data_IF_038143924011
#
_entry.id   IF_038143924011
#
_cell.length_a   1.000
_cell.length_b   1.000
_cell.length_c   1.000
_cell.angle_alpha   90.00
_cell.angle_beta   90.00
_cell.angle_gamma   90.00
#
_symmetry.space_group_name_H-M   'P 1'
#
loop_
_entity.id
_entity.type
_entity.pdbx_description
1 polymer ?
#
# COMPACT_ATOMS: atom_id res chain seq x y z
N UNK A 1 -11.15 -55.17 3.38
CA UNK A 1 -10.76 -54.21 4.33
C UNK A 1 -9.54 -54.44 4.30
N UNK A 2 -8.82 -53.08 4.22
CA UNK A 2 -8.47 -51.63 4.46
C UNK A 2 -8.08 -51.14 3.98
N UNK A 3 -8.63 -49.95 3.22
CA UNK A 3 -7.55 -48.82 2.16
C UNK A 3 -6.59 -47.96 3.58
N UNK A 4 -5.45 -47.63 3.20
CA UNK A 4 -4.98 -47.06 4.64
C UNK A 4 -5.03 -45.81 3.96
N UNK A 5 -5.43 -44.42 3.75
CA UNK A 5 -5.26 -43.03 3.34
C UNK A 5 -3.70 -42.56 3.70
N UNK A 6 -3.47 -41.96 2.81
CA UNK A 6 -2.07 -41.12 3.49
C UNK A 6 -2.87 -39.88 3.94
N UNK A 7 -2.93 -39.02 4.48
CA UNK A 7 -3.15 -37.77 4.58
C UNK A 7 -1.79 -37.10 4.41
N UNK A 8 -1.26 -36.08 3.24
CA UNK A 8 -0.57 -35.27 2.75
C UNK A 8 -0.91 -33.86 3.47
N UNK A 9 -0.57 -33.70 4.49
CA UNK A 9 -0.56 -32.25 5.45
C UNK A 9 0.32 -31.05 4.29
N UNK A 10 -0.60 -30.36 3.44
CA UNK A 10 0.27 -29.02 2.82
C UNK A 10 0.31 -28.32 3.78
N UNK A 11 1.63 -28.09 3.87
CA UNK A 11 1.81 -26.24 4.64
C UNK A 11 1.88 -25.30 3.15
N UNK A 12 0.79 -24.70 3.70
CA UNK A 12 0.53 -23.39 2.37
C UNK A 12 1.65 -22.19 3.38
N UNK A 13 2.80 -22.13 2.73
CA UNK A 13 3.66 -21.15 2.59
C UNK A 13 3.07 -19.94 1.86
N UNK A 14 2.22 -19.49 2.25
CA UNK A 14 1.29 -17.75 1.93
C UNK A 14 2.53 -16.67 1.66
N UNK A 15 3.57 -17.21 0.53
CA UNK A 15 3.85 -16.10 -0.25
C UNK A 15 3.09 -14.69 -0.27
N UNK A 16 3.33 -14.00 0.12
CA UNK A 16 2.82 -12.39 0.07
C UNK A 16 3.29 -12.20 -1.10
N UNK A 17 2.93 -12.36 -2.22
CA UNK A 17 3.21 -12.08 -3.69
C UNK A 17 3.04 -10.36 -3.98
N UNK A 18 3.96 -9.56 -4.20
CA UNK A 18 3.12 -8.47 -4.87
C UNK A 18 2.07 -8.75 -5.49
N UNK A 19 1.19 -8.06 -5.98
CA UNK A 19 0.15 -8.22 -6.60
C UNK A 19 0.35 -8.30 -8.47
N UNK A 20 0.13 -8.83 -8.98
CA UNK A 20 0.85 -8.99 -10.18
C UNK A 20 0.43 -7.24 -10.87
N UNK A 21 0.79 -7.00 -11.95
CA UNK A 21 1.22 -5.78 -12.75
C UNK A 21 -0.18 -5.84 -13.25
N UNK A 22 -0.79 -4.96 -12.48
CA UNK A 22 -2.27 -5.29 -13.48
C UNK A 22 -3.58 -5.44 -12.49
N UNK A 23 -3.31 -6.28 -11.40
CA UNK A 23 -4.11 -6.65 -10.26
C UNK A 23 -3.76 -5.61 -9.22
N UNK A 24 -5.26 -5.38 -8.76
CA UNK A 24 -5.97 -4.34 -7.44
C UNK A 24 -5.23 -4.92 -6.36
N UNK A 25 -4.50 -4.68 -5.57
CA UNK A 25 -4.30 -4.94 -4.46
C UNK A 25 -5.62 -5.31 -3.55
N UNK A 26 -5.32 -6.20 -2.37
CA UNK A 26 -6.27 -6.54 -2.01
C UNK A 26 -6.28 -5.13 -0.63
N UNK A 27 -7.24 -4.42 -0.27
CA UNK A 27 -7.80 -3.73 0.69
C UNK A 27 -7.28 -4.50 1.98
N UNK A 28 -6.27 -3.96 3.02
CA UNK A 28 -5.47 -4.25 4.35
C UNK A 28 -7.10 -4.21 5.22
N UNK A 29 -7.08 -5.33 5.92
CA UNK A 29 -8.43 -5.70 7.06
C UNK A 29 -8.30 -4.07 7.92
N UNK A 30 -7.04 -4.02 8.18
CA UNK A 30 -6.97 -2.55 9.31
C UNK A 30 -7.64 -1.09 8.57
N UNK A 31 -7.62 -1.08 7.20
CA UNK A 31 -8.40 -0.25 6.16
C UNK A 31 -9.78 -0.11 6.05
N UNK A 32 -10.60 -1.14 6.33
CA UNK A 32 -11.98 -1.95 6.19
C UNK A 32 -12.78 -0.70 7.44
N UNK A 33 -13.35 0.09 6.48
CA UNK A 33 -13.98 1.30 7.17
C UNK A 33 -14.17 2.54 6.10
N UNK A 34 -13.12 2.29 5.87
CA UNK A 34 -13.50 3.63 4.95
C UNK A 34 -12.46 5.00 5.38
N UNK A 35 -11.32 4.51 6.77
CA UNK A 35 -10.69 5.30 6.84
C UNK A 35 -9.04 5.13 7.13
N UNK A 36 -7.77 6.02 6.96
CA UNK A 36 -6.54 4.89 7.39
C UNK A 36 -6.67 5.31 9.00
N UNK A 37 -6.83 4.58 9.94
CA UNK A 37 -7.58 5.02 11.56
C UNK A 37 -5.95 5.16 11.44
N UNK A 38 -5.83 5.89 12.95
CA UNK A 38 -4.58 5.60 13.26
C UNK A 38 -4.29 4.60 14.30
N UNK A 39 -4.35 3.71 13.78
CA UNK A 39 -3.48 2.49 14.62
C UNK A 39 -2.07 2.80 14.80
N UNK A 40 -1.79 2.72 16.26
CA UNK A 40 -0.84 2.91 16.93
C UNK A 40 0.46 2.44 15.59
N UNK A 41 1.14 3.71 15.08
CA UNK A 41 2.02 3.47 13.74
C UNK A 41 3.78 2.45 15.01
N UNK A 42 3.48 1.65 14.23
CA UNK A 42 4.77 0.58 14.85
C UNK A 42 6.09 1.44 14.16
N UNK A 43 5.94 2.16 13.27
CA UNK A 43 7.17 3.18 12.71
C UNK A 43 6.80 4.43 11.93
N UNK A 44 7.87 4.83 11.16
CA UNK A 44 7.32 5.81 10.43
C UNK A 44 8.58 5.55 9.05
N UNK A 45 8.69 5.68 7.89
CA UNK A 45 9.92 5.63 6.66
C UNK A 45 9.86 7.04 5.93
N UNK A 46 10.55 7.77 5.14
CA UNK A 46 10.80 8.54 4.36
C UNK A 46 11.56 8.00 3.07
N UNK A 47 11.10 8.22 1.88
CA UNK A 47 11.63 7.67 0.42
C UNK A 47 11.73 9.32 -0.41
N UNK A 48 13.21 9.80 -0.80
CA UNK A 48 12.99 10.95 -1.16
C UNK A 48 13.61 10.88 -3.21
N UNK A 49 13.42 11.76 -3.95
CA UNK A 49 14.22 11.90 -4.91
C UNK A 49 13.40 10.28 -6.18
N UNK A 50 11.95 9.68 -5.38
CA UNK A 50 11.32 8.41 -6.05
C UNK A 50 10.55 9.14 -7.06
N UNK A 51 10.66 8.21 -8.36
CA UNK A 51 9.40 7.74 -9.00
C UNK A 51 8.34 7.16 -8.63
N UNK A 52 7.00 7.74 -9.02
CA UNK A 52 5.92 6.72 -8.84
C UNK A 52 5.32 5.64 -9.58
N UNK A 53 5.48 4.73 -9.12
CA UNK A 53 5.49 3.18 -9.67
C UNK A 53 3.97 3.29 -9.91
N UNK A 54 3.07 2.07 -9.29
CA UNK A 54 1.87 1.67 -9.81
C UNK A 54 0.88 3.11 -8.58
N UNK A 55 -0.30 3.33 -9.19
CA UNK A 55 -1.15 4.54 -8.85
C UNK A 55 -2.45 3.25 -8.54
N UNK A 56 -3.51 3.42 -7.88
CA UNK A 56 -4.73 3.11 -7.89
C UNK A 56 -5.74 3.50 -7.35
N UNK A 57 -6.63 3.61 -7.28
CA UNK A 57 -8.37 3.87 -6.09
C UNK A 57 -9.32 2.49 -6.21
N UNK A 58 -8.81 2.54 -4.86
CA UNK A 58 -10.51 1.42 -4.56
C UNK A 58 -11.26 2.56 -4.09
N UNK A 59 -12.48 2.70 -5.28
CA UNK A 59 -13.60 3.60 -5.26
C UNK A 59 -14.73 3.53 -4.18
N UNK A 60 -14.91 2.18 -4.32
CA UNK A 60 -15.91 1.70 -2.84
C UNK A 60 -15.30 2.22 -1.91
N UNK A 61 -14.25 2.42 -1.66
CA UNK A 61 -13.79 2.78 0.66
C UNK A 61 -13.02 4.34 0.33
N UNK A 62 -13.22 5.02 -0.95
CA UNK A 62 -12.29 6.52 -0.51
C UNK A 62 -11.00 6.31 -0.39
N UNK A 63 -10.51 5.14 -0.84
CA UNK A 63 -8.50 4.91 -0.56
C UNK A 63 -8.06 4.79 -1.67
N UNK A 64 -7.08 4.97 -1.64
CA UNK A 64 -6.20 5.06 -2.99
C UNK A 64 -4.82 4.60 -2.59
N UNK A 65 -4.36 3.89 -3.60
CA UNK A 65 -2.45 3.21 -3.31
C UNK A 65 -1.80 4.13 -4.15
N UNK A 66 -0.38 3.96 -3.83
CA UNK A 66 0.72 3.91 -4.89
C UNK A 66 1.85 3.45 -4.61
N UNK A 67 3.00 3.17 -5.29
CA UNK A 67 4.23 2.63 -4.95
C UNK A 67 4.92 3.38 -5.38
N UNK A 68 6.52 3.19 -4.91
CA UNK A 68 7.98 4.48 -5.48
C UNK A 68 8.26 3.13 -6.27
N UNK A 69 9.39 3.73 -7.29
CA UNK A 69 10.62 2.81 -7.68
C UNK A 69 11.46 1.82 -6.44
N UNK A 70 12.44 2.95 -6.31
CA UNK A 70 12.95 2.40 -4.71
C UNK A 70 12.70 1.13 -4.15
N UNK A 71 11.09 0.86 -4.11
CA UNK A 71 10.73 0.28 -3.30
C UNK A 71 10.07 0.61 -1.76
N UNK A 72 9.62 -0.22 -1.19
CA UNK A 72 9.09 0.14 0.22
C UNK A 72 8.92 -1.25 1.01
N UNK A 73 10.41 -1.55 1.52
CA UNK A 73 10.89 -2.86 1.97
C UNK A 73 9.92 -2.90 3.49
N UNK A 74 9.27 -1.86 4.48
CA UNK A 74 8.63 -2.14 5.23
C UNK A 74 6.82 -2.15 5.23
N UNK A 75 6.46 -2.17 3.99
CA UNK A 75 5.40 -1.79 3.45
C UNK A 75 4.69 -3.44 2.98
N UNK A 76 3.63 -4.03 3.34
CA UNK A 76 2.85 -4.52 3.03
C UNK A 76 2.40 -4.27 1.18
N UNK A 77 2.96 -5.19 0.33
CA UNK A 77 2.90 -4.94 -0.98
C UNK A 77 3.72 -4.24 -2.00
N UNK A 78 4.22 -3.38 -0.86
CA UNK A 78 5.34 -2.06 -1.17
C UNK A 78 4.35 -1.08 -1.79
N UNK A 79 2.96 -0.98 -0.74
CA UNK A 79 2.26 0.22 -1.18
C UNK A 79 2.32 1.12 -0.02
N UNK A 80 2.22 2.33 -0.40
CA UNK A 80 1.44 3.16 0.85
C UNK A 80 -0.13 3.58 -0.35
N UNK A 81 -1.02 3.56 1.43
CA UNK A 81 -2.49 3.66 0.95
C UNK A 81 -2.85 5.25 1.94
N UNK A 82 -3.70 5.51 0.98
CA UNK A 82 -4.23 7.03 1.34
C UNK A 82 -5.36 7.40 1.47
N UNK A 83 -6.16 8.11 2.37
CA UNK A 83 -7.55 8.04 2.40
C UNK A 83 -7.85 9.15 1.80
N UNK A 84 -8.80 9.18 0.68
CA UNK A 84 -9.84 10.16 -0.31
C UNK A 84 -10.55 11.08 0.35
N UNK A 85 -11.21 10.41 1.94
CA UNK A 85 -12.40 11.31 2.46
C UNK A 85 -12.16 12.34 2.76
N UNK A 86 -10.62 12.89 3.66
CA UNK A 86 -10.28 14.32 3.96
C UNK A 86 -10.10 14.96 2.70
N UNK A 87 -10.18 16.92 2.55
CA UNK A 87 -9.39 17.26 1.51
C UNK A 87 -8.22 16.83 1.50
N UNK A 88 -7.35 17.11 2.45
CA UNK A 88 -5.46 16.98 2.72
C UNK A 88 -5.32 15.69 1.79
N UNK A 89 -6.33 14.44 2.01
CA UNK A 89 -5.80 13.48 1.08
C UNK A 89 -5.71 13.01 -0.28
N UNK A 90 -6.96 13.74 -0.59
CA UNK A 90 -7.19 14.18 -2.33
C UNK A 90 -6.02 14.92 -2.51
N UNK A 91 -5.57 16.44 -2.12
CA UNK A 91 -5.09 16.92 -2.76
C UNK A 91 -3.33 16.22 -2.55
N UNK A 92 -2.94 15.90 -1.79
CA UNK A 92 -1.52 14.48 -1.79
C UNK A 92 -1.56 13.52 -2.86
N UNK A 93 -2.88 12.70 -3.07
CA UNK A 93 -3.18 12.02 -4.12
C UNK A 93 -2.69 12.87 -5.63
N UNK A 94 -3.51 14.05 -5.40
CA UNK A 94 -3.36 14.62 -6.64
C UNK A 94 -2.19 14.95 -7.10
N UNK A 95 -1.01 14.77 -6.25
CA UNK A 95 0.26 15.18 -6.25
C UNK A 95 0.78 14.52 -6.86
N UNK A 96 1.02 12.75 -6.21
CA UNK A 96 1.19 11.42 -6.93
C UNK A 96 0.70 11.53 -7.78
N UNK A 97 -0.44 11.33 -8.60
CA UNK A 97 -0.93 11.50 -9.87
C UNK A 97 -0.61 12.23 -10.79
N UNK A 98 -0.03 13.20 -10.18
CA UNK A 98 0.69 14.77 -11.54
C UNK A 98 1.98 13.92 -11.70
N UNK A 99 2.78 14.02 -10.20
CA UNK A 99 4.25 13.37 -10.30
C UNK A 99 4.26 12.02 -11.57
N UNK A 100 3.25 10.86 -11.51
CA UNK A 100 3.29 9.76 -12.06
C UNK A 100 2.77 10.37 -13.41
N UNK A 101 2.38 11.37 -14.01
CA UNK A 101 1.73 11.70 -15.01
C UNK A 101 2.84 12.63 -15.84
N UNK A 102 3.69 13.13 -15.19
CA UNK A 102 5.13 13.78 -15.71
C UNK A 102 5.91 13.06 -15.27
N UNK A 103 6.49 11.70 -14.90
CA UNK A 103 7.57 11.29 -14.62
C UNK A 103 8.31 11.84 -14.03
N UNK A 104 7.84 12.82 -13.30
CA UNK A 104 8.71 13.86 -11.94
C UNK A 104 9.05 12.89 -10.31
N UNK A 105 10.35 13.12 -10.03
CA UNK A 105 10.37 11.92 -9.22
C UNK A 105 9.67 13.17 -8.05
N UNK A 106 8.97 12.03 -6.32
CA UNK A 106 8.68 12.84 -5.42
C UNK A 106 9.38 13.69 -4.92
N UNK A 107 9.91 14.70 -4.58
CA UNK A 107 10.77 15.12 -3.72
C UNK A 107 10.70 14.67 -2.43
N UNK A 108 9.86 14.17 -1.63
CA UNK A 108 9.80 13.65 -0.31
C UNK A 108 8.56 13.11 -0.36
N UNK A 109 8.34 11.72 0.33
CA UNK A 109 7.09 10.34 0.86
C UNK A 109 7.60 10.46 2.57
N UNK A 110 6.95 10.54 3.55
CA UNK A 110 7.05 10.12 4.37
C UNK A 110 5.59 9.39 4.66
N UNK A 111 5.52 8.19 5.30
CA UNK A 111 4.43 7.06 5.39
C UNK A 111 4.51 6.65 6.67
N UNK A 112 3.76 6.03 7.31
CA UNK A 112 3.49 5.73 8.93
C UNK A 112 3.70 4.11 8.75
N UNK A 113 4.45 3.62 9.19
CA UNK A 113 4.07 1.77 9.82
C UNK A 113 3.44 1.12 10.11
N UNK A 114 2.17 0.29 10.00
CA UNK A 114 1.08 0.00 10.73
C UNK A 114 1.63 -1.24 11.69
N UNK A 115 1.09 -1.66 12.23
CA UNK A 115 1.74 -3.48 13.01
C UNK A 115 1.44 -4.42 12.46
N UNK A 116 0.47 -4.29 11.33
CA UNK A 116 0.26 -5.25 10.43
C UNK A 116 1.17 -5.25 8.75
N UNK A 117 1.94 -4.09 8.75
CA UNK A 117 2.93 -3.67 7.52
C UNK A 117 2.27 -2.54 6.54
N UNK A 118 1.01 -2.49 6.83
CA UNK A 118 0.40 -1.86 5.93
C UNK A 118 0.76 -0.14 6.41
N UNK A 119 1.77 0.54 5.19
CA UNK A 119 1.91 2.06 5.18
C UNK A 119 0.77 2.77 4.53
N UNK A 120 0.43 4.00 5.50
CA UNK A 120 -0.14 4.71 4.83
C UNK A 120 0.19 6.55 5.31
N UNK A 121 0.01 7.06 3.76
CA UNK A 121 1.14 8.56 3.97
C UNK A 121 0.55 9.35 4.77
N UNK A 122 1.64 9.82 5.51
CA UNK A 122 2.17 11.30 5.98
C UNK A 122 1.86 12.63 5.41
N UNK A 123 3.01 12.56 4.43
CA UNK A 123 3.02 13.64 3.89
C UNK A 123 3.51 13.96 2.59
N UNK A 124 3.40 14.47 1.89
CA UNK A 124 4.11 13.94 0.18
C UNK A 124 4.40 15.26 -0.30
N UNK A 125 5.36 15.76 -1.13
CA UNK A 125 5.86 16.88 -1.88
C UNK A 125 6.70 16.08 -2.70
N UNK A 126 5.59 17.08 -4.43
CA UNK A 126 6.62 17.17 -5.45
C UNK A 126 8.01 18.19 -5.83
#
# INVERSE_FOLDING_TARGET
MMRHTHVLMFAAALAISSPARGQEPPIPQSLLGGGVQPYASTGSGTVRDQLVGQVGVHAANELAYFSVEGGLPNCLYQLIYVSLAPQGGRAAFATVLSSKRSATPLSTVTYLVQADGVCTLNTVTD
#
